data_IF_746430919085
#
_entry.id   IF_746430919085
#
_cell.length_a   1.000
_cell.length_b   1.000
_cell.length_c   1.000
_cell.angle_alpha   90.00
_cell.angle_beta   90.00
_cell.angle_gamma   90.00
#
_symmetry.space_group_name_H-M   'P 1'
#
loop_
_entity.id
_entity.type
_entity.pdbx_description
1 polymer ?
#
# COMPACT_ATOMS: atom_id res chain seq x y z
N UNK A 1 -14.26 -3.15 24.11
CA UNK A 1 -12.91 -2.86 24.09
C UNK A 1 -12.54 -3.38 22.85
N UNK A 2 -11.92 -2.80 21.72
CA UNK A 2 -11.97 -3.21 20.23
C UNK A 2 -10.34 -3.57 20.43
N UNK A 3 -10.22 -4.73 19.80
CA UNK A 3 -8.97 -4.93 19.62
C UNK A 3 -7.98 -4.53 19.05
N UNK A 4 -6.87 -4.64 18.90
CA UNK A 4 -6.49 -3.71 17.89
C UNK A 4 -4.64 -4.66 17.21
N UNK A 5 -4.27 -4.39 16.07
CA UNK A 5 -2.84 -4.96 15.82
C UNK A 5 -1.43 -3.89 15.55
N UNK A 6 -0.40 -3.92 15.55
CA UNK A 6 0.43 -3.28 15.17
C UNK A 6 0.61 -3.14 14.17
N UNK A 7 0.50 -1.97 13.91
CA UNK A 7 0.95 -1.35 12.59
C UNK A 7 2.19 -0.19 12.13
N UNK A 8 2.46 -0.41 10.98
CA UNK A 8 4.13 -0.36 10.68
C UNK A 8 4.15 0.56 9.42
N UNK A 9 4.30 1.87 9.09
CA UNK A 9 4.21 1.93 7.86
C UNK A 9 5.60 2.53 7.66
N UNK A 10 6.19 2.45 6.59
CA UNK A 10 7.68 2.10 6.51
C UNK A 10 8.23 2.69 5.63
N UNK A 11 9.08 3.54 4.62
CA UNK A 11 9.53 3.57 3.25
C UNK A 11 11.27 3.30 3.93
N UNK A 12 11.84 3.44 2.39
CA UNK A 12 12.97 3.21 2.57
C UNK A 12 13.61 4.75 2.85
N UNK A 13 13.19 5.75 3.62
CA UNK A 13 13.63 6.64 4.01
C UNK A 13 13.78 6.69 5.60
N UNK A 14 12.41 6.51 5.88
CA UNK A 14 12.10 6.67 7.47
C UNK A 14 10.40 5.79 7.87
N UNK A 15 10.15 5.28 9.12
CA UNK A 15 9.56 5.05 9.57
C UNK A 15 7.80 6.37 9.26
N UNK A 16 6.96 5.83 9.15
CA UNK A 16 5.69 7.46 8.63
C UNK A 16 5.35 7.04 9.74
N UNK A 17 4.92 5.89 10.16
CA UNK A 17 3.72 5.79 11.15
C UNK A 17 3.92 4.30 11.81
N UNK A 18 4.11 4.17 13.32
CA UNK A 18 3.51 2.78 13.74
C UNK A 18 2.77 3.47 15.26
N UNK A 19 1.67 1.85 15.33
CA UNK A 19 0.69 2.42 15.75
C UNK A 19 -0.61 1.14 16.17
N UNK A 20 -1.11 1.25 17.21
CA UNK A 20 -2.08 0.27 17.21
C UNK A 20 -2.91 0.78 16.32
N UNK A 21 -3.49 -0.65 15.37
CA UNK A 21 -5.02 -0.36 14.54
C UNK A 21 -6.02 -1.04 14.98
N UNK A 22 -7.24 -0.45 14.33
CA UNK A 22 -8.47 -1.67 14.80
C UNK A 22 -8.63 -2.24 12.82
N UNK A 23 -8.36 -1.15 12.14
CA UNK A 23 -8.34 -1.89 10.73
C UNK A 23 -7.28 -1.04 10.11
N UNK A 24 -7.20 -1.19 8.74
CA UNK A 24 -6.24 -1.06 7.68
C UNK A 24 -7.04 -1.18 6.42
N UNK A 25 -7.12 -0.36 5.45
CA UNK A 25 -7.39 -0.45 4.40
C UNK A 25 -6.41 -0.58 3.35
N UNK A 26 -6.07 -1.41 2.95
CA UNK A 26 -4.96 -1.81 1.73
C UNK A 26 -5.33 -1.41 0.61
N UNK A 27 -4.54 -0.86 -0.55
CA UNK A 27 -4.71 -1.01 -1.93
C UNK A 27 -3.83 -2.09 -2.64
N UNK A 28 -4.63 -3.32 -2.72
CA UNK A 28 -3.71 -4.04 -2.80
C UNK A 28 -3.38 -4.38 -4.61
N UNK A 29 -2.88 -5.03 -4.99
CA UNK A 29 -2.18 -5.10 -6.62
C UNK A 29 -3.58 -6.24 -6.72
N UNK A 30 -4.09 -7.01 -6.16
CA UNK A 30 -5.14 -7.89 -6.81
C UNK A 30 -6.43 -7.17 -6.56
N UNK A 31 -6.83 -6.27 -5.79
CA UNK A 31 -8.14 -5.86 -5.09
C UNK A 31 -7.82 -5.19 -3.55
N UNK A 32 -8.50 -4.03 -3.01
CA UNK A 32 -8.67 -3.74 -1.84
C UNK A 32 -8.39 -4.77 -0.70
N UNK A 33 -7.66 -4.49 0.35
CA UNK A 33 -8.31 -5.60 1.67
C UNK A 33 -8.01 -4.29 2.30
N UNK A 34 -9.19 -5.17 3.13
CA UNK A 34 -9.42 -4.32 4.50
C UNK A 34 -8.81 -5.83 5.77
N UNK A 35 -8.05 -5.27 6.68
CA UNK A 35 -7.65 -5.79 7.69
C UNK A 35 -7.87 -5.51 8.83
N UNK A 36 -7.88 -6.59 9.71
CA UNK A 36 -8.51 -6.55 11.21
C UNK A 36 -7.35 -7.56 12.03
N UNK A 37 -7.47 -7.46 13.45
CA UNK A 37 -6.60 -8.45 14.11
C UNK A 37 -7.38 -9.53 14.19
N UNK A 38 -6.44 -10.93 13.65
CA UNK A 38 -6.66 -12.21 13.48
C UNK A 38 -7.00 -12.65 12.02
N UNK A 39 -6.41 -12.05 11.46
CA UNK A 39 -5.88 -12.16 9.60
C UNK A 39 -5.23 -13.18 9.46
N UNK A 40 -5.42 -13.96 8.92
CA UNK A 40 -4.24 -14.70 8.40
C UNK A 40 -3.01 -14.29 8.03
N UNK A 41 -1.91 -14.80 8.26
CA UNK A 41 -0.99 -14.56 7.36
C UNK A 41 -0.81 -14.31 5.99
N UNK A 42 -0.42 -13.56 5.24
CA UNK A 42 -0.36 -13.09 3.83
C UNK A 42 0.63 -12.26 3.81
N UNK A 43 0.66 -12.27 2.49
CA UNK A 43 1.96 -11.13 1.75
C UNK A 43 1.14 -10.45 0.35
N UNK A 44 1.19 -9.34 0.09
CA UNK A 44 0.60 -8.93 -1.20
C UNK A 44 1.53 -7.75 -1.68
N UNK A 45 1.41 -7.42 -2.88
CA UNK A 45 2.18 -6.14 -3.45
C UNK A 45 1.27 -4.88 -3.05
N UNK A 46 1.20 -3.63 -3.00
CA UNK A 46 0.17 -2.69 -3.33
C UNK A 46 0.69 -2.17 -4.74
N UNK A 47 -0.63 -1.36 -5.10
CA UNK A 47 -1.06 -0.62 -6.29
C UNK A 47 -0.93 0.53 -5.99
N UNK A 48 -0.71 1.86 -6.80
CA UNK A 48 -0.88 3.23 -6.23
C UNK A 48 -2.14 3.59 -5.11
N UNK A 49 -2.41 4.13 -4.88
CA UNK A 49 -3.66 4.54 -3.96
C UNK A 49 -3.98 4.84 -2.36
N UNK A 50 -4.74 5.12 -1.58
CA UNK A 50 -4.95 5.77 -0.62
C UNK A 50 -5.20 4.62 0.56
N UNK A 51 -3.99 4.51 1.32
CA UNK A 51 -4.06 3.44 2.54
C UNK A 51 -4.68 3.85 3.90
N UNK A 52 -5.84 3.17 3.97
CA UNK A 52 -6.51 4.14 5.52
C UNK A 52 -6.16 3.52 6.95
N UNK A 53 -5.55 4.02 7.59
CA UNK A 53 -5.35 3.35 9.03
C UNK A 53 -6.42 3.82 10.11
N UNK A 54 -7.14 2.97 10.41
CA UNK A 54 -8.45 3.18 11.60
C UNK A 54 -7.81 2.88 13.25
N UNK A 55 -7.09 4.21 13.90
CA UNK A 55 -6.64 4.14 15.27
C UNK A 55 -7.76 4.46 16.33
N UNK A 56 -7.30 4.26 17.63
CA UNK A 56 -8.29 4.93 18.31
C UNK A 56 -8.34 6.56 18.87
N UNK A 57 -7.32 6.82 17.94
CA UNK A 57 -7.02 8.42 17.71
C UNK A 57 -7.91 9.33 16.49
N UNK A 58 -8.46 8.20 15.63
CA UNK A 58 -9.29 8.21 14.34
C UNK A 58 -8.20 7.85 13.30
N UNK A 59 -8.71 8.19 12.26
CA UNK A 59 -7.98 7.69 11.21
C UNK A 59 -7.66 8.29 10.25
N UNK A 60 -6.68 7.88 9.88
CA UNK A 60 -5.04 8.59 9.00
C UNK A 60 -4.67 7.62 7.52
N UNK A 61 -4.60 8.65 6.62
CA UNK A 61 -4.77 8.14 5.40
C UNK A 61 -3.46 8.56 4.46
N UNK A 62 -2.74 7.43 4.00
CA UNK A 62 -1.38 8.19 3.17
C UNK A 62 -1.54 7.54 1.67
N UNK A 63 -0.96 8.31 0.93
CA UNK A 63 -0.79 7.69 -0.86
C UNK A 63 0.34 7.13 -0.51
N UNK A 64 -0.13 6.43 -1.28
CA UNK A 64 1.52 4.73 -1.01
C UNK A 64 1.33 4.63 -2.80
N UNK A 65 2.68 4.82 -3.17
CA UNK A 65 2.68 4.54 -4.68
C UNK A 65 3.31 2.61 -5.20
N UNK A 66 3.51 2.13 -4.08
CA UNK A 66 4.19 0.77 -4.32
C UNK A 66 4.76 0.15 -2.90
N UNK A 67 5.10 -1.27 -3.46
CA UNK A 67 5.76 -1.36 -2.02
C UNK A 67 5.14 -3.15 -1.24
N UNK A 68 5.39 -3.57 -0.42
CA UNK A 68 4.51 -4.94 -0.15
C UNK A 68 4.04 -4.76 1.21
N UNK A 69 3.02 -5.55 1.62
CA UNK A 69 2.66 -5.69 2.66
C UNK A 69 2.61 -6.88 3.54
N UNK A 70 3.20 -7.32 4.32
CA UNK A 70 2.94 -8.36 5.34
C UNK A 70 2.32 -8.11 6.28
N UNK A 71 1.55 -9.54 6.58
CA UNK A 71 0.25 -9.56 7.54
C UNK A 71 0.88 -11.09 7.88
N UNK A 72 0.53 -10.51 9.59
CA UNK A 72 0.75 -11.63 10.40
C UNK A 72 -0.11 -11.14 11.92
N UNK A 73 0.60 -11.21 12.81
CA UNK A 73 0.41 -10.62 14.27
C UNK A 73 -0.04 -9.30 14.22
N UNK A 74 1.05 -8.39 13.30
CA UNK A 74 0.03 -7.36 12.65
C UNK A 74 0.64 -7.01 11.19
N UNK A 75 0.54 -5.77 11.35
CA UNK A 75 0.82 -5.16 9.62
C UNK A 75 1.74 -4.35 9.07
N UNK A 76 2.45 -4.57 8.34
CA UNK A 76 3.74 -3.76 8.32
C UNK A 76 3.73 -3.55 6.64
N UNK A 77 3.77 -2.29 6.70
CA UNK A 77 3.69 -1.57 4.75
C UNK A 77 5.20 -1.28 4.36
N UNK A 78 5.53 -1.95 3.50
CA UNK A 78 6.74 -1.22 2.87
C UNK A 78 6.64 -0.07 1.63
N UNK A 79 6.47 0.70 1.77
CA UNK A 79 6.15 1.25 0.68
C UNK A 79 7.49 2.39 0.19
N UNK A 80 7.14 2.29 -0.99
CA UNK A 80 8.24 2.82 -1.65
C UNK A 80 7.95 4.44 -1.52
N UNK A 81 6.94 5.01 -1.92
CA UNK A 81 6.90 6.05 -1.37
C UNK A 81 5.58 6.20 -0.57
N UNK A 82 5.20 7.15 0.53
CA UNK A 82 4.35 6.96 1.31
C UNK A 82 3.94 8.92 1.89
N UNK A 83 2.82 9.13 1.71
CA UNK A 83 2.67 10.91 1.59
C UNK A 83 1.77 10.86 2.47
N UNK A 84 1.36 11.28 3.74
CA UNK A 84 0.43 11.91 4.43
C UNK A 84 -0.94 12.48 3.30
N UNK A 85 -1.79 12.20 3.69
CA UNK A 85 -3.00 12.45 2.46
C UNK A 85 -3.27 14.34 2.70
N UNK A 86 -3.15 14.24 3.81
CA UNK A 86 -3.49 15.60 4.36
C UNK A 86 -2.76 16.67 3.98
N UNK A 87 -1.13 16.22 3.73
CA UNK A 87 -0.03 17.29 3.44
C UNK A 87 -0.06 17.26 1.79
N UNK A 88 -0.81 16.64 0.84
CA UNK A 88 -1.13 16.69 -0.61
C UNK A 88 -1.91 18.04 -1.10
N UNK A 89 -1.61 18.60 -1.76
CA UNK A 89 -2.91 19.10 -2.54
C UNK A 89 -3.67 18.35 -3.53
N UNK A 90 -4.22 18.70 -4.58
CA UNK A 90 -5.11 17.99 -5.08
C UNK A 90 -4.01 17.44 -6.21
N UNK A 91 -3.32 18.94 -6.85
CA UNK A 91 -2.34 18.76 -8.05
C UNK A 91 -1.23 17.67 -8.02
N UNK A 92 -0.56 17.47 -6.83
CA UNK A 92 0.57 17.28 -6.49
C UNK A 92 -0.10 15.55 -6.05
N UNK A 93 -0.93 15.60 -5.56
CA UNK A 93 -1.65 13.94 -5.07
C UNK A 93 -2.19 13.37 -7.06
N UNK A 94 -2.74 14.10 -7.80
CA UNK A 94 -3.20 13.54 -9.30
C UNK A 94 -1.65 13.12 -9.49
N UNK A 95 -0.31 14.12 -9.50
CA UNK A 95 0.55 13.56 -10.46
C UNK A 95 1.16 12.47 -9.99
N UNK A 96 1.40 12.46 -8.74
CA UNK A 96 1.74 11.34 -7.68
C UNK A 96 1.51 10.10 -8.39
N UNK A 97 0.04 10.31 -8.29
CA UNK A 97 -1.14 8.72 -8.37
C UNK A 97 -0.44 8.64 -10.44
N UNK A 98 -0.37 9.93 -10.70
CA UNK A 98 -0.23 8.95 -12.37
C UNK A 98 1.06 8.79 -12.99
N UNK A 99 1.71 9.08 -12.42
CA UNK A 99 3.22 9.13 -12.46
C UNK A 99 3.72 7.27 -11.89
N UNK A 100 2.82 7.58 -11.08
CA UNK A 100 3.16 5.78 -10.32
C UNK A 100 2.56 4.59 -11.16
N UNK A 101 0.74 5.21 -11.31
CA UNK A 101 0.38 4.19 -12.12
C UNK A 101 1.09 4.18 -13.58
N UNK A 102 1.20 5.18 -14.56
CA UNK A 102 2.49 4.55 -15.29
C UNK A 102 4.16 3.79 -14.90
N UNK A 103 4.17 3.99 -14.32
CA UNK A 103 5.24 3.08 -13.88
C UNK A 103 4.66 1.45 -13.86
N UNK A 104 3.99 1.74 -12.78
CA UNK A 104 3.54 -0.12 -12.38
C UNK A 104 2.45 -0.94 -13.72
N UNK A 105 2.01 0.11 -15.11
CA UNK A 105 1.69 0.00 -16.26
C UNK A 105 2.96 -0.66 -17.27
N UNK A 106 3.87 0.30 -17.09
CA UNK A 106 5.01 -0.67 -17.51
C UNK A 106 5.36 -1.62 -16.98
N UNK A 107 5.73 -1.53 -15.97
CA UNK A 107 6.18 -2.85 -14.93
C UNK A 107 5.48 -4.06 -15.53
N UNK A 108 4.00 -3.56 -15.68
CA UNK A 108 3.14 -5.19 -15.81
C UNK A 108 3.36 -5.62 -17.38
N UNK A 109 3.01 -4.54 -18.21
CA UNK A 109 3.45 -4.43 -19.34
C UNK A 109 5.03 -5.26 -20.10
N UNK A 110 6.00 -4.93 -19.60
CA UNK A 110 7.13 -5.69 -19.53
C UNK A 110 7.30 -7.23 -19.54
N UNK A 111 6.43 -7.43 -17.87
CA UNK A 111 6.31 -8.59 -17.47
C UNK A 111 5.36 -9.98 -18.45
N UNK A 112 4.16 -9.13 -19.20
CA UNK A 112 3.53 -9.76 -20.23
C UNK A 112 3.73 -10.31 -21.16
N UNK A 113 5.00 -9.00 -21.80
CA UNK A 113 5.28 -9.17 -23.10
C UNK A 113 6.58 -9.97 -22.84
N UNK A 114 6.76 -10.46 -22.15
CA UNK A 114 8.27 -11.31 -21.93
C UNK A 114 8.60 -12.16 -23.21
N UNK A 115 9.85 -11.65 -23.92
CA UNK A 115 9.98 -12.80 -25.14
C UNK A 115 10.16 -13.98 -25.06
N UNK A 116 9.41 -14.34 -24.19
CA UNK A 116 9.56 -15.82 -24.05
C UNK A 116 9.11 -16.65 -25.12
N UNK A 117 8.50 -17.44 -25.05
CA UNK A 117 8.27 -18.86 -26.10
C UNK A 117 7.15 -18.14 -27.07
N UNK A 118 6.73 -16.78 -26.86
CA UNK A 118 6.18 -15.95 -27.41
C UNK A 118 6.03 -15.34 -28.88
N UNK A 119 6.15 -15.66 -28.81
CA UNK A 119 5.95 -15.19 -29.09
C UNK A 119 5.88 -15.30 -30.26
N UNK A 120 5.84 -15.17 -30.13
CA UNK A 120 5.65 -14.40 -30.30
C UNK A 120 5.85 -14.32 -31.35
N UNK A 121 5.55 -14.32 -31.40
CA UNK A 121 6.02 -13.81 -32.09
C UNK A 121 5.55 -13.43 -32.89
#
# INVERSE_FOLDING_TARGET
MADTMQFDLVSPERNLLSAQASTVAIPGSEGDLTVGPGHEPTITTLRPGILKVETDKGAEEFVVTGGFVEIGDGVTVLAEKAVPHADMDQATYEALVSEAEATYRQIKEATNNEPGPVDEA
#
